data_IF_113791973983
#
_entry.id   IF_113791973983
#
_cell.length_a   1.000
_cell.length_b   1.000
_cell.length_c   1.000
_cell.angle_alpha   90.00
_cell.angle_beta   90.00
_cell.angle_gamma   90.00
#
_symmetry.space_group_name_H-M   'P 1'
#
loop_
_entity.id
_entity.type
_entity.pdbx_description
1 polymer ?
#
# COMPACT_ATOMS: atom_id res chain seq x y z
N UNK A 1 -4.63 -2.49 28.33
CA UNK A 1 -3.63 -2.47 28.24
C UNK A 1 -2.30 -3.40 27.72
N UNK A 2 -2.14 -4.06 26.83
CA UNK A 2 -1.46 -4.83 25.98
C UNK A 2 0.01 -4.65 26.49
N UNK A 3 0.37 -4.86 27.73
CA UNK A 3 2.15 -4.67 28.10
C UNK A 3 2.25 -6.22 27.92
N UNK A 4 3.75 -6.37 26.82
CA UNK A 4 4.74 -6.93 27.31
C UNK A 4 4.42 -8.15 26.49
N UNK A 5 3.53 -8.48 25.61
CA UNK A 5 3.66 -9.33 24.47
C UNK A 5 4.12 -9.24 23.41
N UNK A 6 5.55 -9.49 23.10
CA UNK A 6 6.47 -9.32 21.91
C UNK A 6 5.77 -10.59 21.23
N UNK A 7 4.61 -10.38 20.35
CA UNK A 7 3.69 -10.90 19.18
C UNK A 7 4.18 -10.24 17.73
N UNK A 8 5.11 -11.27 16.78
CA UNK A 8 5.85 -11.08 15.45
C UNK A 8 4.58 -11.04 15.08
N UNK A 9 3.74 -10.14 15.26
CA UNK A 9 2.65 -9.75 14.57
C UNK A 9 2.27 -8.18 13.86
N UNK A 10 3.01 -8.45 12.35
CA UNK A 10 3.01 -7.29 11.55
C UNK A 10 1.58 -7.04 11.40
N UNK A 11 -0.06 -7.80 11.21
CA UNK A 11 -0.69 -6.86 11.04
C UNK A 11 -1.67 -6.96 12.28
N UNK A 12 -1.33 -6.41 13.23
CA UNK A 12 -2.27 -6.88 14.62
C UNK A 12 -3.70 -5.46 14.45
N UNK A 13 -4.89 -6.59 14.52
CA UNK A 13 -6.22 -5.77 14.74
C UNK A 13 -6.88 -5.92 16.25
N UNK A 14 -7.82 -4.70 16.50
CA UNK A 14 -8.48 -5.23 17.60
C UNK A 14 -9.65 -4.89 17.65
N UNK A 15 -10.61 -5.90 18.00
CA UNK A 15 -12.10 -6.00 17.31
C UNK A 15 -12.60 -5.35 18.59
N UNK A 16 -13.29 -4.17 18.48
CA UNK A 16 -14.48 -3.96 19.24
C UNK A 16 -15.49 -4.44 19.40
N UNK A 17 -16.17 -5.20 20.41
CA UNK A 17 -17.47 -5.70 20.63
C UNK A 17 -18.33 -5.02 20.70
N UNK A 18 -18.90 -3.62 19.41
CA UNK A 18 -20.39 -2.95 19.95
C UNK A 18 -20.36 -2.83 18.08
N UNK A 19 -21.40 -2.69 17.78
CA UNK A 19 -22.54 -2.03 17.10
C UNK A 19 -22.33 -0.85 16.51
N UNK A 20 -21.57 -0.08 17.28
CA UNK A 20 -21.70 1.46 16.73
C UNK A 20 -20.35 1.31 15.64
N UNK A 21 -21.04 2.51 14.17
CA UNK A 21 -19.83 2.42 13.11
C UNK A 21 -18.55 3.34 14.37
N UNK A 22 -17.47 2.49 13.29
CA UNK A 22 -16.17 3.36 13.78
C UNK A 22 -14.99 2.26 13.65
N UNK A 23 -13.93 2.93 13.29
CA UNK A 23 -12.82 2.40 13.29
C UNK A 23 -11.98 3.40 13.52
N UNK A 24 -10.47 2.89 13.29
CA UNK A 24 -8.97 3.83 13.48
C UNK A 24 -8.05 3.53 12.93
N UNK A 25 -6.54 3.58 12.34
CA UNK A 25 -6.02 3.21 11.77
C UNK A 25 -4.77 3.48 12.87
N UNK A 26 -3.10 3.36 12.69
CA UNK A 26 -1.95 3.33 12.75
C UNK A 26 -1.21 2.69 13.36
N UNK A 27 -0.81 2.41 14.70
CA UNK A 27 0.07 1.32 15.22
C UNK A 27 -0.71 0.14 15.01
N UNK A 28 -2.24 -0.25 14.99
CA UNK A 28 -3.40 -0.87 15.07
C UNK A 28 -4.28 -0.76 14.15
N UNK A 29 -4.57 -1.80 13.39
CA UNK A 29 -6.31 -1.47 12.89
C UNK A 29 -7.31 -1.80 14.20
N UNK A 30 -8.42 -1.25 14.20
CA UNK A 30 -8.92 -1.05 15.21
C UNK A 30 -10.73 -0.89 14.79
N UNK A 31 -11.16 -1.75 15.08
CA UNK A 31 -12.60 -1.80 13.89
C UNK A 31 -13.74 -1.73 14.90
N UNK A 32 -14.88 -1.83 15.11
CA UNK A 32 -16.39 -2.22 15.36
C UNK A 32 -17.01 -3.34 15.13
N UNK A 33 -16.60 -4.72 15.42
CA UNK A 33 -17.22 -5.93 14.97
C UNK A 33 -18.23 -6.61 14.78
N UNK A 34 -19.00 -5.79 15.36
CA UNK A 34 -20.74 -5.44 15.69
C UNK A 34 -21.60 -5.39 14.38
N UNK A 35 -20.69 -3.88 13.68
CA UNK A 35 -21.46 -3.33 12.54
C UNK A 35 -21.56 -4.10 11.76
N UNK A 36 -22.49 -3.75 10.64
CA UNK A 36 -22.45 -4.23 9.15
C UNK A 36 -21.55 -3.79 8.39
N UNK A 37 -20.69 -3.15 8.60
CA UNK A 37 -19.16 -2.82 7.39
C UNK A 37 -18.30 -2.86 8.13
N UNK A 38 -18.24 -3.58 9.25
CA UNK A 38 -17.52 -3.80 9.83
C UNK A 38 -15.71 -4.73 9.34
N UNK A 39 -16.41 -5.43 8.11
CA UNK A 39 -15.39 -5.79 7.31
C UNK A 39 -14.83 -5.34 6.37
N UNK A 40 -15.60 -4.11 5.73
CA UNK A 40 -15.11 -3.10 4.90
C UNK A 40 -13.88 -1.99 5.74
N UNK A 41 -14.54 -1.65 7.57
CA UNK A 41 -13.98 -0.49 7.90
C UNK A 41 -12.27 -1.50 8.29
N UNK A 42 -12.47 -2.66 8.79
CA UNK A 42 -11.47 -3.56 9.18
C UNK A 42 -9.65 -3.46 7.61
N UNK A 43 -10.61 -3.35 6.77
CA UNK A 43 -9.55 -3.67 5.35
C UNK A 43 -9.14 -2.26 5.08
N UNK A 44 -9.84 -1.18 5.51
CA UNK A 44 -9.81 0.49 5.29
C UNK A 44 -8.54 0.95 5.90
N UNK A 45 -8.99 0.30 7.64
CA UNK A 45 -8.06 0.36 9.09
C UNK A 45 -6.79 -0.77 8.40
N UNK A 46 -6.27 -1.65 8.28
CA UNK A 46 -5.08 -2.00 7.74
C UNK A 46 -4.79 -1.19 6.50
N UNK A 47 -5.10 -0.76 5.70
CA UNK A 47 -4.83 0.47 4.74
C UNK A 47 -3.77 1.61 5.66
N UNK A 48 -4.42 2.07 6.19
CA UNK A 48 -3.45 2.96 7.41
C UNK A 48 -2.44 2.27 8.07
N UNK A 49 -2.63 0.94 9.03
CA UNK A 49 -1.54 0.36 10.06
C UNK A 49 -0.65 -0.09 9.37
N UNK A 50 -0.55 -0.89 7.84
CA UNK A 50 0.51 -1.95 7.58
C UNK A 50 0.78 -1.23 6.47
N UNK A 51 -0.41 -0.57 4.92
CA UNK A 51 0.57 0.13 4.55
C UNK A 51 0.80 1.69 3.95
N UNK A 52 0.36 1.94 5.31
CA UNK A 52 0.80 3.44 5.55
C UNK A 52 0.09 4.53 4.69
N UNK A 53 -1.00 3.98 4.24
CA UNK A 53 -2.17 4.67 3.46
C UNK A 53 -2.65 5.49 4.16
N UNK A 54 -2.78 7.23 3.50
CA UNK A 54 -3.88 8.18 3.78
C UNK A 54 -5.34 7.80 3.75
N UNK A 55 -6.30 9.05 4.42
CA UNK A 55 -7.17 8.67 4.12
C UNK A 55 -7.03 9.52 2.37
N UNK A 56 -8.24 9.17 2.14
CA UNK A 56 -8.42 9.73 0.51
C UNK A 56 -9.71 10.58 0.36
N UNK A 57 -10.62 10.86 1.21
CA UNK A 57 -11.76 11.85 1.74
C UNK A 57 -11.33 13.15 1.98
N UNK A 58 -12.44 13.99 1.27
CA UNK A 58 -11.98 15.31 1.82
C UNK A 58 -13.09 15.96 3.05
N UNK A 59 -13.51 17.38 2.95
CA UNK A 59 -14.52 17.29 4.06
C UNK A 59 -13.72 18.98 4.86
N UNK A 60 -12.73 18.94 4.80
CA UNK A 60 -12.49 20.42 5.26
C UNK A 60 -12.27 21.01 3.95
N UNK A 61 -13.12 22.64 4.07
CA UNK A 61 -12.75 23.40 2.52
C UNK A 61 -11.78 24.47 2.42
N UNK A 62 -10.55 24.09 2.84
CA UNK A 62 -9.55 24.42 3.09
C UNK A 62 -8.50 24.08 2.02
N UNK A 63 -7.36 25.04 1.94
CA UNK A 63 -5.87 24.35 1.20
C UNK A 63 -5.05 23.88 1.69
N UNK A 64 -4.85 22.62 1.92
CA UNK A 64 -3.48 21.52 2.35
C UNK A 64 -2.65 22.52 2.68
N UNK A 65 -2.26 22.91 2.98
CA UNK A 65 -0.92 23.94 3.72
C UNK A 65 0.63 23.19 4.42
N UNK A 66 0.45 21.94 4.71
CA UNK A 66 1.46 20.63 5.37
C UNK A 66 2.55 20.63 4.17
N UNK A 67 3.70 20.16 4.45
CA UNK A 67 4.65 18.87 4.17
C UNK A 67 4.10 18.12 3.09
N UNK A 68 4.41 17.93 1.69
CA UNK A 68 4.71 17.16 0.89
C UNK A 68 4.11 15.59 2.19
N UNK A 69 3.21 14.68 1.39
CA UNK A 69 3.12 13.81 2.84
C UNK A 69 3.77 12.48 2.45
N UNK A 70 4.40 11.43 3.66
CA UNK A 70 4.82 10.30 3.36
C UNK A 70 4.01 9.17 3.16
N UNK A 71 3.27 9.21 3.17
CA UNK A 71 1.93 8.64 2.31
C UNK A 71 2.11 8.03 0.80
N UNK A 72 2.16 6.81 0.35
CA UNK A 72 2.46 6.89 -0.91
C UNK A 72 1.14 7.33 -2.17
N UNK A 73 -0.01 7.58 -1.33
CA UNK A 73 -1.52 7.42 -1.88
C UNK A 73 -1.61 8.75 -1.63
N UNK A 74 -1.23 9.90 -1.45
CA UNK A 74 -1.54 11.23 -1.24
C UNK A 74 -0.28 12.30 -1.65
N UNK A 75 -0.62 13.67 -2.31
CA UNK A 75 0.89 13.79 -3.24
C UNK A 75 0.28 15.67 -2.73
N UNK A 76 0.91 16.35 -2.64
CA UNK A 76 0.98 17.84 -2.83
C UNK A 76 1.17 18.74 -4.74
N UNK A 77 1.89 17.24 -5.19
CA UNK A 77 1.93 17.89 -6.71
C UNK A 77 0.53 17.49 -7.50
N UNK A 78 -0.04 18.62 -7.93
CA UNK A 78 -0.54 18.27 -9.27
C UNK A 78 -0.88 17.42 -10.31
N UNK A 79 0.68 17.10 -10.77
CA UNK A 79 0.93 16.10 -11.88
C UNK A 79 1.14 14.32 -11.48
N UNK A 80 1.03 14.13 -9.75
CA UNK A 80 1.46 12.95 -9.25
C UNK A 80 2.22 12.05 -9.69
N UNK A 81 3.47 12.66 -9.45
CA UNK A 81 4.84 12.65 -10.03
C UNK A 81 5.51 11.48 -8.55
N UNK A 82 4.54 11.24 -7.83
CA UNK A 82 4.66 10.56 -6.82
C UNK A 82 4.47 9.16 -6.89
N UNK A 83 3.51 8.88 -8.07
CA UNK A 83 2.85 7.73 -8.74
C UNK A 83 3.12 7.87 -10.18
N UNK A 84 4.36 8.60 -10.34
CA UNK A 84 4.50 8.06 -11.90
C UNK A 84 4.55 7.32 -13.13
N UNK A 85 4.85 5.95 -12.60
CA UNK A 85 4.73 4.76 -13.34
C UNK A 85 3.52 4.57 -13.21
N UNK A 86 2.78 4.90 -12.68
CA UNK A 86 1.28 4.23 -13.07
C UNK A 86 0.27 5.52 -13.36
N UNK A 87 1.03 6.71 -13.87
CA UNK A 87 -0.04 7.56 -14.46
C UNK A 87 -0.67 6.53 -15.70
N UNK A 88 -2.16 6.86 -15.79
CA UNK A 88 -2.60 6.55 -17.00
C UNK A 88 -3.48 5.21 -17.05
N UNK A 89 -2.37 4.46 -16.18
CA UNK A 89 -2.86 2.82 -15.81
C UNK A 89 -4.44 3.51 -15.88
N UNK A 90 -4.99 2.10 -16.25
CA UNK A 90 -6.66 2.17 -16.33
C UNK A 90 -6.97 0.97 -15.38
N UNK A 91 -7.67 1.20 -14.42
CA UNK A 91 -8.33 -0.10 -13.19
C UNK A 91 -9.53 -0.17 -13.57
N UNK A 92 -9.88 -1.58 -13.74
CA UNK A 92 -10.74 -1.85 -14.94
C UNK A 92 -11.94 -1.52 -13.89
N UNK A 93 -12.03 -1.46 -12.59
CA UNK A 93 -13.21 -0.78 -11.70
C UNK A 93 -13.13 1.03 -10.99
N UNK A 94 -11.77 1.22 -10.80
CA UNK A 94 -11.60 2.89 -10.25
C UNK A 94 -11.68 3.84 -11.46
N UNK A 95 -11.35 3.22 -12.73
CA UNK A 95 -10.92 4.21 -13.88
C UNK A 95 -9.58 4.71 -14.10
N UNK A 96 -9.18 5.47 -14.38
CA UNK A 96 -7.75 5.48 -14.86
C UNK A 96 -6.97 6.54 -13.33
N UNK A 97 -5.72 6.08 -13.13
CA UNK A 97 -4.85 6.77 -12.14
C UNK A 97 -4.37 8.20 -13.22
N UNK A 98 -4.31 9.02 -12.10
CA UNK A 98 -4.27 10.41 -12.14
C UNK A 98 -3.88 10.89 -11.27
N UNK A 99 -4.51 11.98 -11.69
CA UNK A 99 -4.18 12.97 -10.02
C UNK A 99 -5.34 13.89 -9.78
N UNK A 100 -6.19 13.31 -8.98
CA UNK A 100 -7.57 14.29 -8.72
C UNK A 100 -7.22 15.01 -7.32
N UNK A 101 -7.92 16.07 -7.27
CA UNK A 101 -7.74 16.86 -5.93
C UNK A 101 -8.76 16.63 -4.53
N UNK A 102 -8.43 16.33 -3.78
CA UNK A 102 -8.87 16.41 -2.67
C UNK A 102 -7.89 14.95 -1.85
N UNK A 103 -8.10 15.21 -0.61
CA UNK A 103 -7.48 13.89 0.65
C UNK A 103 -6.84 14.37 1.63
N UNK A 104 -7.16 13.74 2.52
CA UNK A 104 -6.19 13.92 3.93
C UNK A 104 -6.86 15.15 4.69
N UNK A 105 -8.30 14.23 4.81
CA UNK A 105 -9.36 15.37 5.06
C UNK A 105 -9.67 17.07 4.26
N UNK A 106 -8.62 17.25 3.37
CA UNK A 106 -9.06 18.83 2.81
C UNK A 106 -9.69 18.31 1.29
N UNK A 107 -10.21 19.50 1.48
CA UNK A 107 -11.26 19.33 -0.64
C UNK A 107 -9.85 20.29 -1.35
N UNK A 108 -8.73 20.44 -1.69
CA UNK A 108 -8.03 21.23 -2.07
C UNK A 108 -6.38 21.50 -1.62
N UNK A 109 -5.44 21.38 -2.52
CA UNK A 109 -3.91 21.55 -2.55
C UNK A 109 -3.05 20.21 -2.31
N UNK A 110 -4.22 19.04 -2.16
CA UNK A 110 -3.46 17.61 -1.97
C UNK A 110 -4.24 16.48 -3.26
N UNK A 111 -3.65 15.81 -3.49
CA UNK A 111 -4.32 15.07 -4.59
C UNK A 111 -3.88 13.32 -4.16
N UNK A 112 -4.94 12.62 -4.95
CA UNK A 112 -4.75 11.32 -5.01
C UNK A 112 -4.87 10.40 -6.04
N UNK A 113 -4.84 9.35 -6.24
CA UNK A 113 -4.07 8.68 -7.19
C UNK A 113 -5.47 8.28 -8.38
N UNK A 114 -6.56 7.71 -7.47
CA UNK A 114 -7.81 7.80 -8.56
C UNK A 114 -9.33 8.72 -7.66
N UNK A 115 -10.50 8.64 -8.31
CA UNK A 115 -11.20 9.38 -8.01
C UNK A 115 -11.73 9.05 -6.90
N UNK A 116 -12.22 7.38 -6.77
CA UNK A 116 -12.38 6.63 -5.88
C UNK A 116 -11.86 5.39 -5.11
N UNK A 117 -11.39 4.92 -4.10
CA UNK A 117 -10.80 3.91 -4.08
C UNK A 117 -11.11 3.38 -2.20
N UNK A 118 -10.66 2.58 -1.79
CA UNK A 118 -11.38 1.92 -0.42
C UNK A 118 -10.75 2.43 0.85
N UNK A 119 -9.65 3.71 0.54
CA UNK A 119 -9.44 4.99 1.49
C UNK A 119 -10.04 6.08 1.11
N UNK A 120 -11.02 5.92 0.39
CA UNK A 120 -12.16 7.02 0.23
C UNK A 120 -13.57 6.30 0.23
N UNK A 121 -13.59 5.12 0.01
CA UNK A 121 -15.17 5.01 0.18
C UNK A 121 -15.04 3.21 0.23
N UNK A 122 -15.80 2.75 1.34
CA UNK A 122 -14.95 1.59 2.16
C UNK A 122 -15.41 0.77 1.06
N UNK A 123 -16.77 0.28 0.09
CA UNK A 123 -17.00 -0.55 -0.37
C UNK A 123 -16.27 -0.50 -2.06
N UNK A 124 -15.22 0.66 -2.03
CA UNK A 124 -14.26 0.09 -3.33
C UNK A 124 -12.77 -0.81 -3.22
N UNK A 125 -12.48 -0.74 -4.08
CA UNK A 125 -11.26 -1.88 -4.11
C UNK A 125 -9.98 -0.66 -3.78
N UNK A 126 -8.61 -1.79 -3.30
CA UNK A 126 -7.68 -0.61 -3.51
C UNK A 126 -6.83 -0.59 -4.50
N UNK A 127 -7.00 1.08 -4.70
CA UNK A 127 -6.58 1.64 -6.13
C UNK A 127 -4.79 0.46 -6.40
N UNK A 128 -4.32 0.84 -7.26
CA UNK A 128 -3.05 0.23 -8.10
C UNK A 128 -2.02 0.73 -6.50
N UNK A 129 -1.74 2.00 -6.27
CA UNK A 129 -1.16 2.62 -5.63
C UNK A 129 -0.90 1.80 -3.73
N UNK A 130 -1.89 1.72 -3.70
CA UNK A 130 -2.43 1.19 -2.49
C UNK A 130 -2.06 -0.44 -2.26
N UNK A 131 -1.92 -1.34 -3.45
CA UNK A 131 -1.86 -2.26 -3.78
C UNK A 131 -0.36 -2.50 -3.72
N UNK A 132 0.23 -1.84 -4.50
CA UNK A 132 1.45 -1.75 -4.36
C UNK A 132 1.92 -1.31 -3.26
N UNK A 133 1.94 -0.59 -2.56
CA UNK A 133 2.26 -0.18 -1.06
C UNK A 133 2.31 -1.51 -0.01
N UNK A 134 0.80 -2.52 -0.07
CA UNK A 134 0.59 -3.35 0.27
C UNK A 134 1.86 -4.77 -0.23
N UNK A 135 2.44 -4.78 -1.08
CA UNK A 135 3.14 -5.36 -1.29
C UNK A 135 4.82 -5.44 -1.57
N UNK A 136 5.00 -4.05 -1.43
CA UNK A 136 5.74 -3.24 -0.95
C UNK A 136 6.21 -3.96 1.29
N UNK A 137 5.31 -3.42 1.82
CA UNK A 137 4.83 -3.97 3.02
C UNK A 137 5.51 -5.68 3.25
N UNK A 138 4.82 -6.27 2.79
CA UNK A 138 5.10 -7.56 2.47
C UNK A 138 6.37 -8.06 2.51
N UNK A 139 7.25 -7.68 1.33
CA UNK A 139 8.40 -7.75 1.33
C UNK A 139 9.65 -7.07 2.17
N UNK A 140 9.05 -6.06 2.85
CA UNK A 140 9.49 -5.77 3.78
C UNK A 140 9.63 -6.96 4.74
N UNK A 141 8.96 -7.51 4.79
CA UNK A 141 9.05 -8.49 5.99
C UNK A 141 9.59 -10.00 5.65
N UNK A 142 9.17 -10.11 4.16
CA UNK A 142 9.24 -11.63 4.10
C UNK A 142 10.16 -11.31 2.46
N UNK A 143 11.68 -11.97 2.50
CA UNK A 143 11.88 -12.22 1.42
C UNK A 143 11.14 -12.70 0.41
N UNK A 144 10.99 -11.94 -0.87
CA UNK A 144 10.20 -13.34 -2.25
C UNK A 144 11.36 -13.85 -2.97
N UNK A 145 12.47 -14.39 -2.47
CA UNK A 145 13.65 -15.44 -2.75
C UNK A 145 13.21 -15.95 -1.73
N UNK A 146 12.84 -17.21 -1.96
CA UNK A 146 13.11 -18.26 -0.74
C UNK A 146 14.80 -18.91 -1.53
N UNK A 147 15.77 -18.79 -2.09
CA UNK A 147 17.06 -19.16 -2.23
C UNK A 147 17.42 -18.90 -3.45
N UNK A 148 18.81 -18.67 -3.47
CA UNK A 148 19.57 -17.89 -4.46
C UNK A 148 21.12 -17.73 -4.51
N UNK A 149 21.86 -18.20 -5.62
CA UNK A 149 23.33 -18.23 -5.67
C UNK A 149 23.77 -16.76 -5.63
N UNK A 150 24.44 -16.53 -4.50
CA UNK A 150 25.44 -15.65 -4.04
C UNK A 150 26.23 -15.17 -5.31
N UNK A 151 25.87 -13.73 -5.70
CA UNK A 151 26.75 -13.13 -6.61
C UNK A 151 27.77 -12.32 -6.26
N UNK A 152 28.33 -12.49 -4.58
CA UNK A 152 28.97 -11.18 -4.30
C UNK A 152 30.03 -11.80 -4.51
N UNK A 153 31.15 -10.75 -5.28
CA UNK A 153 32.61 -11.03 -5.73
C UNK A 153 32.57 -11.74 -7.30
N UNK A 154 33.95 -11.75 -7.66
CA UNK A 154 33.83 -12.38 -8.89
C UNK A 154 34.13 -13.71 -9.18
N UNK A 155 32.70 -14.35 -9.89
CA UNK A 155 33.29 -15.74 -9.81
C UNK A 155 33.64 -15.96 -11.37
N UNK A 156 34.50 -17.01 -11.36
CA UNK A 156 34.86 -17.97 -12.56
C UNK A 156 33.90 -19.60 -12.92
N UNK A 157 34.13 -19.68 -14.05
CA UNK A 157 33.90 -20.75 -14.68
C UNK A 157 32.35 -21.48 -13.78
N UNK A 158 31.77 -20.32 -14.04
CA UNK A 158 30.27 -20.57 -13.42
C UNK A 158 29.60 -21.16 -14.60
N UNK A 159 29.10 -22.09 -14.15
CA UNK A 159 28.10 -22.97 -15.35
C UNK A 159 26.42 -22.75 -15.26
N UNK A 160 25.95 -22.59 -14.17
CA UNK A 160 24.74 -21.89 -14.30
C UNK A 160 24.59 -20.72 -13.05
N UNK A 161 23.59 -20.52 -12.54
CA UNK A 161 23.49 -19.79 -11.62
C UNK A 161 21.59 -20.02 -11.50
N UNK A 162 21.11 -20.11 -10.35
CA UNK A 162 19.78 -20.43 -9.17
C UNK A 162 19.24 -19.11 -8.69
N UNK A 163 17.92 -19.24 -8.62
CA UNK A 163 16.68 -18.59 -8.24
C UNK A 163 15.83 -19.00 -8.16
N UNK A 164 15.07 -19.23 -6.53
CA UNK A 164 14.29 -19.77 -6.54
C UNK A 164 13.31 -18.46 -6.21
N UNK A 165 12.28 -18.39 -6.43
CA UNK A 165 11.07 -17.29 -6.10
C UNK A 165 10.30 -18.28 -5.14
N UNK A 166 9.28 -17.35 -4.68
CA UNK A 166 8.06 -17.80 -3.51
C UNK A 166 6.96 -18.44 -4.90
N UNK A 167 6.97 -17.91 -5.60
CA UNK A 167 6.01 -18.24 -6.69
C UNK A 167 6.27 -17.35 -7.87
N UNK A 168 6.35 -18.46 -8.78
CA UNK A 168 7.32 -18.32 -10.46
C UNK A 168 6.14 -17.29 -11.13
N UNK A 169 5.12 -18.06 -10.89
CA UNK A 169 3.30 -17.37 -11.48
C UNK A 169 3.01 -15.87 -11.66
N UNK A 170 3.41 -15.33 -10.53
CA UNK A 170 3.50 -14.19 -9.89
C UNK A 170 4.67 -13.23 -9.99
N UNK A 171 5.98 -13.94 -9.97
CA UNK A 171 7.18 -13.30 -9.52
C UNK A 171 8.39 -13.62 -11.14
N UNK A 172 8.87 -12.63 -11.68
CA UNK A 172 9.31 -12.50 -12.92
C UNK A 172 10.68 -12.52 -12.32
N UNK A 173 11.49 -13.48 -12.79
CA UNK A 173 13.12 -13.41 -12.86
C UNK A 173 13.47 -12.53 -14.08
N UNK A 174 14.69 -11.22 -14.05
CA UNK A 174 15.00 -11.46 -15.18
C UNK A 174 16.67 -10.80 -14.89
N UNK A 175 17.30 -11.98 -16.12
CA UNK A 175 18.97 -12.07 -15.39
C UNK A 175 19.56 -10.98 -16.65
N UNK A 176 20.57 -10.27 -15.66
CA UNK A 176 20.95 -8.99 -16.27
C UNK A 176 22.75 -9.91 -16.05
N UNK A 177 23.33 -9.63 -17.58
CA UNK A 177 24.76 -10.24 -17.42
C UNK A 177 25.81 -9.51 -18.32
N UNK A 178 26.80 -8.84 -17.77
CA UNK A 178 27.23 -7.52 -18.40
C UNK A 178 26.91 -6.32 -19.28
N UNK A 179 25.34 -6.24 -18.35
CA UNK A 179 24.76 -5.22 -19.34
C UNK A 179 23.71 -5.86 -20.15
N UNK A 180 23.74 -6.68 -20.48
CA UNK A 180 22.44 -7.80 -21.32
C UNK A 180 21.75 -8.33 -20.48
N UNK A 181 20.21 -8.58 -21.16
CA UNK A 181 19.21 -9.04 -19.77
C UNK A 181 19.04 -10.34 -21.16
N UNK A 182 18.60 -10.92 -20.31
CA UNK A 182 18.24 -12.59 -20.93
C UNK A 182 17.33 -13.59 -20.62
#
# INVERSE_FOLDING_TARGET
>A
ALQGTTFGAEMPYVLVNDTTYGGGGGLLAVYAAGNSSAREVALHEVGHSFARLADEYGGIPEMYSGLEPGESNVTTDPAGGKWAEWLGYDDPVLGPVGAYEGGKYYDFGIFRPTLDSKMRILEQPFDAIAREAFVLGFYALVDPLDSYDDNVGTRHDVQSLSVDVIDPALIRVDWTVNGQTF
#
